data_IF_671673528815
#
_entry.id   IF_671673528815
#
_cell.length_a   1.000
_cell.length_b   1.000
_cell.length_c   1.000
_cell.angle_alpha   90.00
_cell.angle_beta   90.00
_cell.angle_gamma   90.00
#
_symmetry.space_group_name_H-M   'P 1'
#
loop_
_entity.id
_entity.type
_entity.pdbx_description
1 polymer ?
#
# COMPACT_ATOMS: atom_id res chain seq x y z
N UNK A 1 14.27 -52.78 -19.64
CA UNK A 1 14.26 -51.57 -20.78
C UNK A 1 14.33 -50.31 -19.82
N UNK A 2 15.39 -49.69 -19.79
CA UNK A 2 15.77 -48.22 -19.10
C UNK A 2 15.99 -47.70 -20.14
N UNK A 3 15.14 -46.45 -19.99
CA UNK A 3 15.74 -45.18 -20.78
C UNK A 3 14.41 -44.00 -20.94
N UNK A 4 13.88 -43.59 -19.85
CA UNK A 4 12.20 -42.91 -19.80
C UNK A 4 12.35 -41.94 -18.37
N UNK A 5 13.61 -41.00 -17.87
CA UNK A 5 13.57 -40.74 -16.89
C UNK A 5 14.54 -39.59 -16.76
N UNK A 6 14.87 -38.87 -17.69
CA UNK A 6 16.03 -38.02 -17.66
C UNK A 6 15.55 -36.29 -18.02
N UNK A 7 14.08 -36.60 -18.83
CA UNK A 7 13.73 -35.58 -19.88
C UNK A 7 12.70 -34.83 -18.37
N UNK A 8 12.21 -35.05 -17.76
CA UNK A 8 11.44 -33.93 -16.39
C UNK A 8 11.83 -32.96 -15.64
N UNK A 9 13.46 -33.79 -15.00
CA UNK A 9 14.27 -33.39 -13.95
C UNK A 9 14.91 -31.75 -15.04
N UNK A 10 15.14 -31.95 -16.18
CA UNK A 10 15.91 -30.62 -17.07
C UNK A 10 15.09 -29.20 -17.31
N UNK A 11 13.53 -29.25 -17.12
CA UNK A 11 13.34 -28.11 -16.89
C UNK A 11 12.20 -27.81 -15.98
N UNK A 12 12.42 -28.51 -14.20
CA UNK A 12 12.25 -27.76 -12.86
C UNK A 12 13.10 -26.54 -12.92
N UNK A 13 14.46 -27.17 -13.58
CA UNK A 13 15.19 -25.31 -12.89
C UNK A 13 14.46 -24.13 -13.78
N UNK A 14 13.79 -24.55 -15.20
CA UNK A 14 13.46 -23.38 -16.04
C UNK A 14 12.02 -23.19 -15.54
N UNK A 15 10.92 -24.09 -15.26
CA UNK A 15 9.55 -23.96 -14.37
C UNK A 15 9.93 -23.05 -13.34
N UNK A 16 10.82 -22.71 -12.29
CA UNK A 16 10.96 -22.01 -11.14
C UNK A 16 11.56 -20.90 -11.48
N UNK A 17 11.78 -20.44 -12.66
CA UNK A 17 12.55 -18.81 -13.37
C UNK A 17 11.09 -17.87 -14.06
N UNK A 18 9.80 -18.86 -14.42
CA UNK A 18 8.87 -17.96 -15.14
C UNK A 18 8.08 -17.12 -13.83
N UNK A 19 8.45 -16.98 -12.90
CA UNK A 19 7.76 -15.71 -12.19
C UNK A 19 8.52 -14.64 -11.63
N UNK A 20 9.11 -14.10 -12.57
CA UNK A 20 9.42 -12.28 -11.93
C UNK A 20 9.31 -11.65 -13.72
N UNK A 21 7.94 -11.01 -13.81
CA UNK A 21 8.15 -9.88 -14.65
C UNK A 21 8.62 -8.58 -14.02
N UNK A 22 8.48 -7.54 -14.68
CA UNK A 22 9.05 -6.41 -13.73
C UNK A 22 8.43 -5.86 -13.33
N UNK A 23 9.39 -6.05 -11.97
CA UNK A 23 9.05 -5.42 -10.51
C UNK A 23 8.51 -4.23 -10.36
N UNK A 24 6.92 -3.74 -11.02
CA UNK A 24 6.48 -2.66 -11.25
C UNK A 24 6.26 -1.79 -9.85
N UNK A 25 7.04 -1.04 -9.64
CA UNK A 25 7.41 0.03 -8.16
C UNK A 25 6.12 0.72 -7.98
N UNK A 26 5.59 0.82 -6.73
CA UNK A 26 4.37 0.96 -5.75
C UNK A 26 4.92 2.15 -5.07
N UNK A 27 4.81 3.53 -5.76
CA UNK A 27 5.38 4.71 -5.23
C UNK A 27 4.39 5.75 -5.18
N UNK A 28 4.57 6.86 -4.31
CA UNK A 28 3.87 7.65 -4.24
C UNK A 28 4.23 8.78 -2.82
N UNK A 29 3.21 9.76 -2.73
CA UNK A 29 3.28 10.35 -1.45
C UNK A 29 2.09 10.42 -0.69
N UNK A 30 1.83 11.76 0.48
CA UNK A 30 1.18 11.73 1.15
C UNK A 30 1.40 13.16 1.61
N UNK A 31 -0.11 13.97 1.84
CA UNK A 31 -0.16 15.04 2.68
C UNK A 31 -0.89 14.68 4.16
N UNK A 32 -0.12 14.80 5.46
CA UNK A 32 -1.00 15.14 6.40
C UNK A 32 -1.62 16.66 6.79
N UNK A 33 -2.77 16.69 7.56
CA UNK A 33 -3.04 18.14 7.42
C UNK A 33 -3.53 17.49 9.06
N UNK A 34 -3.45 18.87 9.77
CA UNK A 34 -3.69 18.97 10.96
C UNK A 34 -4.59 19.29 11.66
N UNK A 35 -5.13 19.04 12.24
CA UNK A 35 -7.04 19.63 12.46
C UNK A 35 -6.19 21.25 13.30
N UNK A 36 -5.49 21.87 13.40
CA UNK A 36 -4.93 23.11 13.81
C UNK A 36 -5.04 24.01 12.36
N UNK A 37 -5.89 24.82 12.10
CA UNK A 37 -6.01 25.24 11.11
C UNK A 37 -4.63 26.41 10.64
N UNK A 38 -3.78 26.84 11.79
CA UNK A 38 -2.59 27.91 11.47
C UNK A 38 -1.55 26.86 11.28
N UNK A 39 -1.19 25.52 11.09
CA UNK A 39 -0.29 24.81 10.69
C UNK A 39 -0.25 24.53 9.58
N UNK A 40 0.61 24.61 8.36
CA UNK A 40 0.55 24.14 7.38
C UNK A 40 0.58 22.91 6.98
N UNK A 41 -0.48 21.91 5.97
CA UNK A 41 0.39 20.48 5.58
C UNK A 41 1.58 20.27 5.41
N UNK A 42 1.88 19.21 5.93
CA UNK A 42 2.91 18.22 5.52
C UNK A 42 2.80 17.17 3.97
N UNK A 43 3.83 17.39 3.35
CA UNK A 43 3.71 16.52 2.28
C UNK A 43 4.75 15.97 2.25
N UNK A 44 5.00 14.36 2.01
CA UNK A 44 6.64 13.88 1.99
C UNK A 44 6.21 12.33 1.12
N UNK A 45 7.25 11.85 0.44
CA UNK A 45 7.03 10.40 -0.02
C UNK A 45 6.72 9.59 1.00
N UNK A 46 5.85 8.66 -0.08
CA UNK A 46 5.81 7.69 0.86
C UNK A 46 6.69 6.74 1.75
N UNK A 47 7.01 6.87 2.99
CA UNK A 47 8.42 5.19 3.23
C UNK A 47 7.46 3.92 3.90
N UNK A 48 8.07 3.37 4.43
CA UNK A 48 7.64 2.24 4.93
C UNK A 48 7.16 2.88 6.57
N UNK A 49 7.69 3.68 6.73
CA UNK A 49 6.93 3.81 8.10
C UNK A 49 7.19 5.54 8.57
N UNK A 50 5.96 6.06 8.98
CA UNK A 50 5.61 7.84 8.70
C UNK A 50 4.76 8.41 10.08
N UNK A 51 5.95 9.16 10.67
CA UNK A 51 5.46 9.46 12.31
C UNK A 51 4.67 10.63 12.14
N UNK A 52 3.64 10.88 12.42
CA UNK A 52 2.93 11.95 12.68
C UNK A 52 2.28 12.74 13.97
N UNK A 53 1.93 13.53 13.93
CA UNK A 53 1.34 14.19 15.20
C UNK A 53 0.22 13.53 15.02
N UNK A 54 -0.30 13.37 16.79
CA UNK A 54 -1.51 12.70 17.09
C UNK A 54 -2.91 13.59 16.61
N UNK A 55 -2.60 15.21 16.60
CA UNK A 55 -3.27 16.08 16.05
C UNK A 55 -3.79 16.01 14.43
N UNK A 56 -3.39 14.83 13.70
CA UNK A 56 -3.00 14.96 12.41
C UNK A 56 -4.96 14.35 11.88
N UNK A 57 -5.59 15.37 11.85
CA UNK A 57 -7.24 14.39 11.36
C UNK A 57 -7.30 14.00 10.62
N UNK A 58 -6.51 14.14 8.94
CA UNK A 58 -6.59 13.57 7.98
C UNK A 58 -4.97 13.33 7.16
N UNK A 59 -5.14 12.39 6.97
CA UNK A 59 -3.66 12.27 5.97
C UNK A 59 -4.62 11.65 4.53
N UNK A 60 -4.33 12.81 3.50
CA UNK A 60 -4.21 12.68 1.64
C UNK A 60 -3.09 11.78 1.05
N UNK A 61 -3.40 10.59 0.64
CA UNK A 61 -2.27 9.47 0.45
C UNK A 61 -2.63 8.89 -1.53
N UNK A 62 -1.90 9.60 -2.19
CA UNK A 62 -1.78 9.09 -3.47
C UNK A 62 -0.39 8.87 -3.85
N UNK A 63 -0.78 7.55 -3.85
CA UNK A 63 -0.16 6.38 -5.49
C UNK A 63 0.35 7.22 -6.82
N UNK A 64 1.49 7.07 -7.35
CA UNK A 64 1.69 7.16 -8.90
C UNK A 64 0.31 6.04 -9.57
N UNK A 65 -0.47 6.97 -10.73
CA UNK A 65 -0.85 6.36 -11.12
C UNK A 65 -0.19 5.35 -12.21
N UNK A 66 -0.74 3.95 -11.94
CA UNK A 66 -0.32 2.67 -12.74
C UNK A 66 -0.68 2.53 -14.01
N UNK A 67 0.16 1.97 -15.10
CA UNK A 67 -0.54 1.14 -16.40
C UNK A 67 -1.94 1.37 -16.01
N UNK A 68 -2.68 1.97 -17.80
CA UNK A 68 -4.23 1.35 -17.87
C UNK A 68 -4.73 0.07 -17.69
N UNK A 69 -4.04 -0.68 -17.66
CA UNK A 69 -4.55 -2.23 -17.18
C UNK A 69 -4.95 -2.40 -15.70
N UNK A 70 -4.10 -1.87 -15.36
CA UNK A 70 -3.57 -1.82 -13.44
C UNK A 70 -4.83 -0.75 -12.88
N UNK A 71 -4.62 -1.55 -10.98
CA UNK A 71 -5.38 -0.51 -10.55
C UNK A 71 -5.48 -0.90 -9.45
N UNK A 72 -5.36 -0.41 -8.47
CA UNK A 72 -5.11 -0.20 -6.93
C UNK A 72 -5.97 -0.62 -6.26
N UNK A 73 -5.79 -2.14 -5.04
CA UNK A 73 -7.20 -2.33 -4.54
C UNK A 73 -6.70 -2.04 -3.01
N UNK A 74 -7.11 -1.51 -1.54
CA UNK A 74 -6.56 -0.87 -0.68
C UNK A 74 -7.24 -1.53 0.16
N UNK A 75 -6.51 -1.49 1.26
CA UNK A 75 -6.74 -2.52 2.83
C UNK A 75 -5.96 -1.71 3.57
N UNK A 76 -6.81 -1.42 4.88
CA UNK A 76 -6.46 -0.51 5.88
C UNK A 76 -6.41 -1.28 7.35
N UNK A 77 -5.43 -1.15 8.21
CA UNK A 77 -5.58 -2.29 9.62
C UNK A 77 -5.32 -1.34 10.83
N UNK A 78 -5.70 -1.14 11.89
CA UNK A 78 -5.28 -0.52 13.14
C UNK A 78 -4.75 -1.30 14.04
N UNK A 79 -3.67 -1.29 14.62
CA UNK A 79 -3.15 -1.27 15.14
C UNK A 79 -3.35 -1.82 16.63
N UNK A 80 -4.32 -1.25 17.25
CA UNK A 80 -5.62 -1.78 18.23
C UNK A 80 -6.54 -2.29 17.87
N UNK A 81 -6.94 -2.55 17.03
CA UNK A 81 -8.20 -3.06 15.90
C UNK A 81 -9.34 -2.41 15.64
N UNK A 82 -8.69 -1.09 16.06
CA UNK A 82 -10.24 -0.01 15.91
C UNK A 82 -10.45 0.23 14.50
N UNK A 83 -11.57 0.29 14.14
CA UNK A 83 -12.48 0.98 12.76
C UNK A 83 -11.00 2.39 12.49
N UNK A 84 -10.90 1.86 10.92
CA UNK A 84 -10.04 2.74 9.94
C UNK A 84 -10.86 3.19 9.05
N UNK A 85 -11.02 4.72 8.83
CA UNK A 85 -11.69 5.67 7.69
C UNK A 85 -10.85 5.83 6.60
N UNK A 86 -10.69 4.77 5.84
CA UNK A 86 -10.28 4.71 4.36
C UNK A 86 -10.93 5.26 3.32
N UNK A 87 -11.15 6.14 2.98
CA UNK A 87 -12.32 7.21 1.98
C UNK A 87 -11.90 7.49 0.47
N UNK A 88 -12.73 6.68 -0.49
CA UNK A 88 -12.51 6.86 -1.90
C UNK A 88 -12.46 8.74 -2.11
N UNK A 89 -11.69 9.13 -2.66
CA UNK A 89 -11.64 10.52 -3.16
C UNK A 89 -12.28 10.72 -4.31
N UNK A 90 -12.50 10.10 -5.13
CA UNK A 90 -12.79 10.40 -6.72
C UNK A 90 -12.34 9.37 -7.70
N UNK A 91 -10.56 9.47 -7.03
CA UNK A 91 -9.65 9.53 -7.84
C UNK A 91 -9.49 7.66 -7.49
N UNK A 92 -8.78 6.74 -8.38
CA UNK A 92 -8.59 5.60 -8.32
C UNK A 92 -7.05 5.07 -7.84
N UNK A 93 -6.15 6.22 -7.51
CA UNK A 93 -5.20 5.90 -7.06
C UNK A 93 -4.74 7.15 -5.65
N UNK A 94 -5.99 7.60 -5.52
CA UNK A 94 -6.21 8.65 -4.11
C UNK A 94 -6.82 7.77 -3.00
N UNK A 95 -6.55 8.29 -1.21
CA UNK A 95 -7.38 8.05 -0.63
C UNK A 95 -7.42 9.12 0.91
N UNK A 96 -8.47 9.30 1.44
CA UNK A 96 -8.03 10.00 2.68
C UNK A 96 -7.94 8.86 4.06
N UNK A 97 -7.24 9.45 4.45
CA UNK A 97 -7.36 8.44 6.23
C UNK A 97 -7.73 9.00 7.33
N UNK A 98 -8.38 8.78 7.83
CA UNK A 98 -8.56 9.60 9.20
C UNK A 98 -7.51 9.20 10.25
N UNK A 99 -7.50 9.88 10.97
CA UNK A 99 -6.58 9.42 12.45
C UNK A 99 -7.01 9.99 13.70
N UNK A 100 -8.03 10.96 13.65
CA UNK A 100 -9.32 10.50 14.89
C UNK A 100 -8.57 11.13 16.15
N UNK A 101 -7.28 11.93 16.07
CA UNK A 101 -7.25 12.82 17.14
C UNK A 101 -5.99 11.44 18.10
N UNK A 102 -6.03 9.99 18.24
CA UNK A 102 -5.27 9.53 18.92
C UNK A 102 -4.07 8.43 18.37
N UNK A 103 -3.65 8.76 19.26
CA UNK A 103 -1.70 7.86 19.31
C UNK A 103 -2.19 6.58 18.28
N UNK A 104 -2.06 5.71 17.43
CA UNK A 104 -2.06 4.41 17.12
C UNK A 104 -1.20 4.37 15.94
N UNK A 105 -1.35 3.37 15.50
CA UNK A 105 -0.59 3.02 14.06
C UNK A 105 -1.85 2.54 13.16
N UNK A 106 -1.79 2.93 12.02
CA UNK A 106 -2.97 2.56 10.99
C UNK A 106 -1.67 2.05 9.84
N UNK A 107 -1.79 0.90 9.12
CA UNK A 107 -1.05 -0.16 8.07
C UNK A 107 -2.17 0.07 6.83
N UNK A 108 -1.60 1.07 5.98
CA UNK A 108 -2.21 0.11 4.79
C UNK A 108 -1.38 -0.54 3.84
N UNK A 109 -1.73 -1.06 3.21
CA UNK A 109 -1.74 -2.10 2.07
C UNK A 109 -2.50 -2.11 1.15
N UNK A 110 -1.55 -1.37 -0.06
CA UNK A 110 -1.91 -1.09 -1.09
C UNK A 110 -1.96 -2.73 -2.48
N UNK A 111 -2.55 -3.17 -3.10
CA UNK A 111 -2.48 -4.09 -3.95
C UNK A 111 -2.65 -3.68 -5.29
N UNK A 112 -1.74 -3.90 -6.39
CA UNK A 112 -1.94 -3.68 -7.59
C UNK A 112 -2.32 -5.22 -8.22
N UNK A 113 -3.06 -4.98 -9.36
CA UNK A 113 -3.97 -5.52 -10.03
C UNK A 113 -4.42 -5.66 -11.17
N UNK A 114 -4.31 -6.67 -11.84
CA UNK A 114 -4.55 -7.03 -13.62
C UNK A 114 -5.75 -7.52 -13.48
N UNK A 115 -7.40 -6.61 -13.07
CA UNK A 115 -8.13 -7.29 -12.94
C UNK A 115 -9.13 -7.56 -11.34
N UNK A 116 -10.20 -8.24 -11.44
CA UNK A 116 -10.84 -8.12 -10.25
C UNK A 116 -10.98 -9.32 -9.38
N UNK A 117 -10.08 -10.02 -9.82
CA UNK A 117 -10.10 -11.74 -9.33
C UNK A 117 -9.26 -11.32 -7.91
N UNK A 118 -9.11 -12.78 -6.69
CA UNK A 118 -8.01 -12.95 -6.28
C UNK A 118 -6.55 -13.08 -6.39
N UNK A 119 -6.55 -14.01 -7.42
CA UNK A 119 -5.34 -14.40 -8.52
C UNK A 119 -4.44 -13.42 -9.00
N UNK A 120 -5.32 -12.11 -9.70
CA UNK A 120 -4.64 -11.57 -10.15
C UNK A 120 -3.97 -9.67 -9.50
N UNK A 121 -3.05 -10.23 -8.45
CA UNK A 121 -2.07 -9.54 -7.80
C UNK A 121 -0.74 -9.36 -8.47
N UNK A 122 -0.16 -8.25 -9.29
CA UNK A 122 0.95 -7.96 -9.77
C UNK A 122 2.07 -8.12 -9.01
N UNK A 123 1.77 -6.86 -7.94
CA UNK A 123 2.39 -6.39 -6.92
C UNK A 123 1.65 -6.04 -5.30
N UNK A 124 2.35 -5.57 -4.22
CA UNK A 124 1.48 -5.25 -3.11
C UNK A 124 2.69 -4.09 -2.71
N UNK A 125 2.52 -3.43 -1.76
CA UNK A 125 3.10 -2.04 -1.00
C UNK A 125 2.41 -1.89 0.61
N UNK A 126 3.13 -2.18 1.25
CA UNK A 126 2.68 -1.74 2.88
C UNK A 126 3.25 -0.55 3.30
N UNK A 127 2.96 0.38 4.31
CA UNK A 127 3.19 1.18 4.66
C UNK A 127 2.14 1.66 5.84
N UNK A 128 3.20 2.23 6.72
CA UNK A 128 2.37 2.56 8.18
C UNK A 128 2.51 4.58 9.35
N UNK A 129 1.48 4.70 8.88
CA UNK A 129 1.23 5.50 9.59
C UNK A 129 0.85 5.88 11.06
N UNK A 130 1.84 5.95 12.16
CA UNK A 130 2.22 6.20 13.35
C UNK A 130 1.67 7.71 14.01
N UNK A 131 0.62 8.01 14.63
CA UNK A 131 0.50 8.98 15.21
C UNK A 131 1.24 8.91 16.95
N UNK A 132 1.56 10.44 17.23
CA UNK A 132 2.35 10.19 18.64
C UNK A 132 1.88 11.55 18.91
N UNK A 133 1.30 11.62 20.35
CA UNK A 133 1.18 13.47 21.42
C UNK A 133 2.70 13.42 21.64
N UNK A 134 3.19 14.34 21.09
CA UNK A 134 4.06 15.21 21.91
C UNK A 134 3.37 15.88 22.84
N UNK A 135 5.01 15.06 24.40
CA UNK A 135 4.93 14.80 25.50
C UNK A 135 4.29 17.05 25.73
#
# INVERSE_FOLDING_TARGET
MKKILISIFLCLPLLLWAQSGPTVNITGSYTAVLSDPYTPPITADLGNQMYLNALSGFVRIVMDVPDSSLHYEWEAYSSDGSEVSLQYSGLHNERYLSLNGTPRSVTIRVLLKNGTGSNNVVNYRSFTFTTYRYP
#
